data_IF_537182770194
#
_entry.id   IF_537182770194
#
_cell.length_a   1.000
_cell.length_b   1.000
_cell.length_c   1.000
_cell.angle_alpha   90.00
_cell.angle_beta   90.00
_cell.angle_gamma   90.00
#
_symmetry.space_group_name_H-M   'P 1'
#
loop_
_entity.id
_entity.type
_entity.pdbx_description
1 polymer ?
#
# COMPACT_ATOMS: atom_id res chain seq x y z
N UNK A 1 -49.56 4.56 38.08
CA UNK A 1 -47.98 5.35 38.43
C UNK A 1 -47.06 3.95 38.08
N UNK A 2 -46.38 4.48 37.64
CA UNK A 2 -45.09 3.81 37.49
C UNK A 2 -44.46 3.65 36.01
N UNK A 3 -44.01 4.97 35.66
CA UNK A 3 -43.28 5.16 34.12
C UNK A 3 -42.12 4.54 34.53
N UNK A 4 -41.73 3.46 33.66
CA UNK A 4 -40.40 2.95 33.27
C UNK A 4 -39.48 3.58 32.22
N UNK A 5 -38.88 4.51 32.90
CA UNK A 5 -38.08 5.23 31.68
C UNK A 5 -37.12 4.44 30.92
N UNK A 6 -37.02 4.86 29.79
CA UNK A 6 -36.19 3.59 28.52
C UNK A 6 -34.82 4.65 28.58
N UNK A 7 -34.47 3.94 29.68
CA UNK A 7 -32.42 4.25 29.90
C UNK A 7 -32.10 4.27 28.78
N UNK A 8 -32.09 5.21 27.31
CA UNK A 8 -31.33 5.25 26.28
C UNK A 8 -30.04 5.17 26.10
N UNK A 9 -29.17 4.06 25.87
CA UNK A 9 -28.02 3.10 26.32
C UNK A 9 -27.43 4.54 25.03
N UNK A 10 -26.84 5.21 25.58
CA UNK A 10 -25.86 5.98 24.88
C UNK A 10 -24.27 5.50 24.90
N UNK A 11 -23.84 4.31 24.11
CA UNK A 11 -23.11 4.08 23.72
C UNK A 11 -22.05 4.74 22.89
N UNK A 12 -21.29 5.62 23.48
CA UNK A 12 -20.68 6.66 22.58
C UNK A 12 -19.83 5.38 21.60
N UNK A 13 -20.12 5.74 20.17
CA UNK A 13 -19.12 4.83 19.29
C UNK A 13 -17.73 6.48 19.10
N UNK A 14 -16.71 5.64 19.69
CA UNK A 14 -15.47 6.09 19.39
C UNK A 14 -15.30 6.19 17.73
N UNK A 15 -15.76 7.37 16.76
CA UNK A 15 -16.12 7.77 15.48
C UNK A 15 -14.43 8.03 15.05
N UNK A 16 -13.40 7.52 15.40
CA UNK A 16 -12.25 8.15 14.37
C UNK A 16 -12.42 8.70 12.65
N UNK A 17 -13.77 7.69 12.59
CA UNK A 17 -13.84 7.91 10.60
C UNK A 17 -14.79 9.61 10.94
N UNK A 18 -15.53 10.13 11.52
CA UNK A 18 -16.07 11.51 11.51
C UNK A 18 -15.15 12.29 11.24
N UNK A 19 -14.44 11.96 12.13
CA UNK A 19 -12.82 13.40 11.85
C UNK A 19 -12.27 13.65 10.85
N UNK A 20 -12.26 12.20 9.97
CA UNK A 20 -11.42 12.13 8.86
C UNK A 20 -12.32 12.40 7.72
N UNK A 21 -13.64 11.96 7.81
CA UNK A 21 -14.41 12.14 6.59
C UNK A 21 -15.09 13.97 6.68
N UNK A 22 -14.90 14.09 7.65
CA UNK A 22 -15.13 15.74 7.74
C UNK A 22 -13.72 16.70 7.28
N UNK A 23 -12.86 15.97 7.74
CA UNK A 23 -11.45 16.65 7.53
C UNK A 23 -11.22 17.09 5.73
N UNK A 24 -11.77 15.88 5.15
CA UNK A 24 -11.79 15.58 3.68
C UNK A 24 -12.50 16.36 2.91
N UNK A 25 -13.76 16.48 3.64
CA UNK A 25 -15.27 17.82 3.21
C UNK A 25 -14.37 19.14 3.26
N UNK A 26 -13.72 19.43 4.09
CA UNK A 26 -13.45 20.34 4.74
C UNK A 26 -12.28 21.22 3.43
N UNK A 27 -11.24 20.14 3.23
CA UNK A 27 -9.97 20.02 2.37
C UNK A 27 -10.39 20.16 0.87
N UNK A 28 -11.33 19.71 0.07
CA UNK A 28 -12.27 19.89 -0.81
C UNK A 28 -13.04 21.14 -0.86
N UNK A 29 -13.61 21.53 -0.09
CA UNK A 29 -14.41 22.87 0.01
C UNK A 29 -12.96 24.04 0.11
N UNK A 30 -12.23 24.01 0.58
CA UNK A 30 -11.14 24.96 0.97
C UNK A 30 -10.50 25.12 -0.93
N UNK A 31 -10.21 23.68 -1.29
CA UNK A 31 -9.37 23.89 -2.64
C UNK A 31 -10.42 23.98 -3.94
N UNK A 32 -11.68 23.90 -3.68
CA UNK A 32 -12.91 24.70 -5.02
C UNK A 32 -12.83 26.08 -4.26
N UNK A 33 -12.53 26.46 -3.34
CA UNK A 33 -12.71 28.03 -3.12
C UNK A 33 -11.53 28.36 -4.01
N UNK A 34 -10.60 27.83 -4.21
CA UNK A 34 -9.45 28.55 -4.10
C UNK A 34 -9.20 28.57 -5.47
N UNK A 35 -9.77 27.40 -6.38
CA UNK A 35 -9.86 26.54 -7.61
C UNK A 35 -10.48 27.78 -8.25
N UNK A 36 -11.95 28.16 -7.69
CA UNK A 36 -12.78 29.01 -8.99
C UNK A 36 -12.42 30.30 -8.86
N UNK A 37 -11.39 30.92 -7.78
CA UNK A 37 -10.73 32.34 -7.73
C UNK A 37 -10.38 32.80 -8.86
N UNK A 38 -10.58 33.53 -9.73
CA UNK A 38 -9.52 34.39 -10.91
C UNK A 38 -8.68 35.08 -10.28
N UNK A 39 -8.76 35.41 -9.36
CA UNK A 39 -7.54 36.14 -8.80
C UNK A 39 -6.12 35.56 -8.66
N UNK A 40 -6.36 34.14 -8.15
CA UNK A 40 -5.18 33.05 -7.40
C UNK A 40 -4.11 32.78 -9.25
N UNK A 41 -3.16 32.82 -9.14
CA UNK A 41 -2.41 32.73 -10.18
C UNK A 41 -2.16 30.79 -10.40
N UNK A 42 -2.41 30.76 -11.87
CA UNK A 42 -2.49 28.83 -12.45
C UNK A 42 -1.17 28.09 -11.71
N UNK A 43 0.00 28.68 -11.17
CA UNK A 43 0.70 28.24 -10.62
C UNK A 43 0.53 27.81 -9.10
N UNK A 44 -0.46 28.84 -8.51
CA UNK A 44 -0.70 28.53 -7.16
C UNK A 44 -1.94 27.40 -6.98
N UNK A 45 -2.63 27.55 -8.05
CA UNK A 45 -3.70 26.77 -7.90
C UNK A 45 -3.14 25.24 -7.78
N UNK A 46 -2.30 24.92 -9.32
CA UNK A 46 -1.43 23.33 -9.00
C UNK A 46 -0.86 22.84 -7.71
N UNK A 47 -0.18 23.78 -7.27
CA UNK A 47 0.15 23.49 -5.58
C UNK A 47 -1.01 23.22 -4.22
N UNK A 48 -1.54 24.27 -4.83
CA UNK A 48 -2.75 23.99 -3.60
C UNK A 48 -3.50 22.37 -3.96
N UNK A 49 -3.37 22.25 -5.11
CA UNK A 49 -4.31 20.78 -5.57
C UNK A 49 -3.01 19.35 -5.31
N UNK A 50 -2.24 19.59 -5.22
CA UNK A 50 -1.47 18.74 -4.88
C UNK A 50 -1.34 18.44 -3.52
N UNK A 51 -1.20 19.92 -2.58
CA UNK A 51 -1.03 20.14 -1.72
C UNK A 51 -2.58 18.98 -0.65
N UNK A 52 -3.57 19.59 -1.29
CA UNK A 52 -4.46 19.21 -0.90
C UNK A 52 -4.83 17.75 -0.45
N UNK A 53 -4.71 17.23 -1.85
CA UNK A 53 -4.94 15.92 -2.15
C UNK A 53 -3.76 14.65 -1.51
N UNK A 54 -2.45 15.07 -1.69
CA UNK A 54 -1.62 14.76 -0.50
C UNK A 54 -2.19 14.67 0.79
N UNK A 55 -2.72 15.48 1.19
CA UNK A 55 -3.05 15.35 2.72
C UNK A 55 -4.23 14.53 2.84
N UNK A 56 -5.32 14.20 2.29
CA UNK A 56 -6.23 13.47 1.80
C UNK A 56 -5.61 12.17 1.51
N UNK A 57 -4.74 11.59 0.51
CA UNK A 57 -4.05 10.34 0.89
C UNK A 57 -3.42 10.11 2.04
N UNK A 58 -2.68 10.89 2.25
CA UNK A 58 -2.12 11.18 3.78
C UNK A 58 -3.16 10.82 5.03
N UNK A 59 -4.14 10.84 5.08
CA UNK A 59 -4.93 10.11 5.87
C UNK A 59 -5.44 8.77 6.04
N UNK A 60 -5.52 8.42 4.43
CA UNK A 60 -5.73 7.01 4.03
C UNK A 60 -4.57 6.19 4.44
N UNK A 61 -3.17 6.80 4.45
CA UNK A 61 -2.19 6.10 4.27
C UNK A 61 -1.56 5.87 5.91
N UNK A 62 -1.33 4.71 6.79
CA UNK A 62 -1.34 4.25 8.20
C UNK A 62 0.10 3.88 8.09
N UNK A 63 0.83 4.10 8.77
CA UNK A 63 2.09 3.89 8.89
C UNK A 63 2.36 2.97 9.99
N UNK A 64 2.80 0.95 9.73
CA UNK A 64 3.29 0.60 10.67
C UNK A 64 4.52 0.41 11.36
N UNK A 65 4.68 0.79 12.40
CA UNK A 65 5.96 1.47 12.83
C UNK A 65 7.14 0.10 13.17
N UNK A 66 6.51 -0.75 13.35
CA UNK A 66 7.31 -2.25 13.23
C UNK A 66 8.12 -2.71 11.66
N UNK A 67 7.66 -2.73 10.76
CA UNK A 67 7.89 -2.26 9.89
C UNK A 67 8.93 -1.32 8.83
N UNK A 68 8.60 -0.23 9.50
CA UNK A 68 9.49 1.20 9.27
C UNK A 68 11.12 0.80 9.83
N UNK A 69 10.42 0.16 11.19
CA UNK A 69 12.12 -0.20 11.92
C UNK A 69 12.74 -1.10 11.35
N UNK A 70 11.96 -2.15 11.07
CA UNK A 70 12.86 -3.64 10.27
C UNK A 70 13.45 -2.83 8.73
N UNK A 71 12.87 -1.88 8.08
CA UNK A 71 13.52 -1.77 7.02
C UNK A 71 14.69 -0.67 6.92
N UNK A 72 14.50 0.29 8.21
CA UNK A 72 15.75 1.10 8.40
C UNK A 72 17.15 0.01 9.19
N UNK A 73 16.54 -0.93 9.67
CA UNK A 73 17.27 -1.96 10.42
C UNK A 73 18.52 -2.23 8.94
N UNK A 74 16.80 -2.59 7.90
CA UNK A 74 17.38 -3.17 6.48
C UNK A 74 18.32 -2.73 5.71
N UNK A 75 18.26 -0.76 5.79
CA UNK A 75 19.18 -0.08 4.61
C UNK A 75 20.57 0.37 5.75
N UNK A 76 20.39 0.23 7.18
CA UNK A 76 21.64 0.34 8.10
C UNK A 76 22.63 -0.69 7.33
N UNK A 77 21.73 -1.99 7.55
CA UNK A 77 22.49 -3.11 7.60
C UNK A 77 23.65 -3.53 6.39
N UNK A 78 22.81 -2.75 4.56
CA UNK A 78 23.18 -2.59 3.78
C UNK A 78 23.98 -1.42 3.65
N UNK A 79 24.03 -0.53 4.18
CA UNK A 79 24.98 0.79 4.44
C UNK A 79 25.81 0.20 4.88
N UNK A 80 25.82 -0.55 6.11
CA UNK A 80 27.05 -1.10 6.61
C UNK A 80 27.96 -1.96 6.16
N UNK A 81 27.53 -2.93 5.13
CA UNK A 81 28.14 -3.89 4.75
C UNK A 81 29.02 -3.15 3.55
N UNK A 82 28.45 -2.34 2.65
CA UNK A 82 28.89 -1.48 1.94
C UNK A 82 29.82 -0.20 2.23
N UNK A 83 29.79 -0.10 3.14
CA UNK A 83 31.35 0.64 3.65
C UNK A 83 32.19 -0.48 4.43
N UNK A 84 31.63 -1.42 5.07
CA UNK A 84 32.72 -2.34 5.05
C UNK A 84 33.58 -2.86 4.01
N UNK A 85 32.60 -3.32 3.12
CA UNK A 85 33.66 -3.87 1.68
C UNK A 85 34.55 -2.49 1.00
N UNK A 86 34.30 -1.39 1.03
CA UNK A 86 35.02 -0.44 0.79
C UNK A 86 35.55 -0.19 1.78
N UNK A 87 36.03 -0.28 2.94
CA UNK A 87 37.18 -0.34 3.76
C UNK A 87 38.17 -1.29 3.52
N UNK A 88 37.06 -2.56 3.42
CA UNK A 88 38.51 -3.83 3.15
C UNK A 88 38.95 -3.32 1.65
N UNK A 89 38.08 -3.04 0.62
CA UNK A 89 39.07 -3.03 -0.67
C UNK A 89 39.95 -2.31 -0.55
N UNK A 90 40.35 -0.89 0.02
CA UNK A 90 40.56 -0.29 -0.26
C UNK A 90 41.73 0.58 0.65
N UNK A 91 41.33 0.54 2.00
CA UNK A 91 41.61 0.93 3.16
C UNK A 91 43.12 0.14 4.41
N UNK A 92 41.81 -1.72 3.78
CA UNK A 92 42.67 -2.09 5.01
C UNK A 92 44.23 -3.15 4.18
N UNK A 93 44.90 -3.43 4.93
CA UNK A 93 45.54 -4.27 4.44
C UNK A 93 45.84 -5.55 5.62
N UNK A 94 46.34 -6.71 5.20
CA UNK A 94 46.66 -8.02 6.02
C UNK A 94 45.71 -8.37 6.73
N UNK A 95 46.01 -9.06 7.94
CA UNK A 95 45.34 -9.67 8.54
C UNK A 95 43.48 -9.13 8.70
N UNK A 96 43.78 -7.53 9.42
CA UNK A 96 42.49 -6.93 9.52
C UNK A 96 41.83 -6.82 7.77
N UNK A 97 42.58 -7.15 6.64
CA UNK A 97 41.79 -7.15 5.53
C UNK A 97 40.48 -8.43 5.46
N UNK A 98 41.61 -9.20 5.93
CA UNK A 98 40.92 -11.04 6.06
C UNK A 98 39.85 -11.13 6.70
N UNK A 99 40.03 -10.66 7.88
CA UNK A 99 38.89 -10.85 8.90
C UNK A 99 37.57 -10.23 8.71
N UNK A 100 37.93 -8.70 8.05
CA UNK A 100 36.56 -8.29 7.48
C UNK A 100 36.23 -8.37 6.00
N UNK A 101 36.86 -9.21 5.63
CA UNK A 101 36.41 -9.77 4.31
C UNK A 101 35.26 -10.88 4.42
N UNK A 102 35.30 -12.10 5.97
CA UNK A 102 34.92 -12.92 6.16
C UNK A 102 33.56 -12.11 6.67
N UNK A 103 33.73 -11.16 7.35
CA UNK A 103 32.93 -10.79 8.29
C UNK A 103 31.81 -9.98 7.31
N UNK A 104 31.69 -9.26 6.08
CA UNK A 104 31.14 -8.60 5.03
C UNK A 104 30.73 -10.20 4.19
N UNK A 105 31.24 -11.05 3.85
CA UNK A 105 30.59 -12.31 3.65
C UNK A 105 29.46 -12.84 4.43
N UNK A 106 29.61 -12.64 5.92
CA UNK A 106 28.46 -13.18 6.62
C UNK A 106 27.47 -12.19 6.83
N UNK A 107 27.82 -11.36 6.88
CA UNK A 107 26.35 -10.36 6.66
C UNK A 107 25.95 -10.19 5.54
N UNK A 108 26.24 -10.42 4.70
CA UNK A 108 25.92 -9.97 3.02
C UNK A 108 24.75 -11.36 2.97
N UNK A 109 25.66 -12.44 3.24
CA UNK A 109 24.45 -14.00 3.26
C UNK A 109 23.49 -13.79 4.33
N UNK A 110 23.79 -13.44 5.13
CA UNK A 110 22.81 -13.20 6.13
C UNK A 110 21.46 -12.33 5.58
N UNK A 111 21.67 -11.17 4.98
CA UNK A 111 20.70 -10.43 4.01
C UNK A 111 20.06 -10.73 2.76
N UNK A 112 21.18 -12.39 1.79
CA UNK A 112 20.48 -12.12 0.78
C UNK A 112 19.51 -13.93 1.31
N UNK A 113 19.58 -14.55 2.23
CA UNK A 113 18.72 -15.39 3.12
C UNK A 113 17.69 -14.57 3.42
N UNK A 114 17.59 -13.41 4.55
CA UNK A 114 16.51 -12.98 4.35
C UNK A 114 15.65 -11.99 3.10
N UNK A 115 15.96 -11.34 2.33
CA UNK A 115 15.76 -11.39 1.41
C UNK A 115 14.82 -12.24 0.72
N UNK A 116 15.95 -13.96 0.41
CA UNK A 116 14.67 -14.46 -0.16
C UNK A 116 13.67 -14.94 0.61
N UNK A 117 14.13 -15.12 1.87
CA UNK A 117 12.94 -15.50 3.00
C UNK A 117 11.24 -14.91 2.53
N UNK A 118 11.65 -13.24 2.80
CA UNK A 118 10.73 -12.28 2.47
C UNK A 118 10.65 -12.31 1.18
N UNK A 119 10.68 -12.26 -0.14
CA UNK A 119 10.10 -12.61 -1.16
C UNK A 119 9.46 -14.07 -1.36
N UNK A 120 10.16 -14.76 -0.90
CA UNK A 120 9.51 -16.38 -1.04
C UNK A 120 7.91 -16.28 -0.58
N UNK A 121 8.07 -15.62 1.01
CA UNK A 121 6.30 -15.60 1.54
C UNK A 121 5.59 -14.50 1.01
N UNK A 122 6.00 -13.92 0.39
CA UNK A 122 5.12 -12.62 -0.68
C UNK A 122 5.16 -11.71 0.94
N UNK A 123 5.33 -11.82 2.10
CA UNK A 123 5.31 -10.66 2.69
C UNK A 123 5.75 -9.11 2.42
N UNK A 124 5.16 -8.51 2.16
CA UNK A 124 4.64 -7.08 1.82
C UNK A 124 5.36 -6.41 3.26
N UNK A 125 6.72 -5.88 2.95
CA UNK A 125 7.43 -4.83 4.13
C UNK A 125 6.98 -3.69 3.88
N UNK A 126 6.38 -3.00 3.05
CA UNK A 126 6.21 -1.93 2.62
C UNK A 126 5.67 -1.05 4.07
N UNK A 127 5.68 -0.24 4.45
CA UNK A 127 5.99 0.00 6.42
C UNK A 127 4.71 0.80 6.04
N UNK A 128 3.92 1.02 5.19
CA UNK A 128 2.33 2.13 5.17
C UNK A 128 1.53 1.10 4.52
N UNK A 129 0.33 1.11 5.06
CA UNK A 129 -0.81 0.24 4.31
C UNK A 129 -2.17 1.36 3.98
N UNK A 130 -2.63 1.31 3.38
CA UNK A 130 -3.65 1.97 2.87
C UNK A 130 -5.24 1.46 3.99
N UNK A 131 -5.74 2.38 4.81
CA UNK A 131 -6.93 1.75 5.85
C UNK A 131 -7.62 2.83 5.02
N UNK A 132 -9.11 1.73 3.99
CA UNK A 132 -10.05 2.53 3.63
C UNK A 132 -11.11 2.73 5.09
N UNK A 133 -11.37 1.58 5.92
CA UNK A 133 -12.43 1.37 7.03
C UNK A 133 -11.41 0.89 8.16
N UNK A 134 -12.35 1.31 9.28
CA UNK A 134 -11.65 0.23 10.72
C UNK A 134 -12.72 0.91 11.42
N UNK A 135 -13.61 -0.15 11.74
CA UNK A 135 -15.06 0.01 12.72
C UNK A 135 -14.46 -0.98 14.14
N UNK A 136 -14.74 -0.43 14.86
CA UNK A 136 -14.99 -1.28 16.22
C UNK A 136 -16.04 -1.42 17.07
N UNK A 137 -17.13 -2.22 17.05
CA UNK A 137 -18.41 -2.09 17.64
C UNK A 137 -17.89 -3.65 18.52
N UNK A 138 -19.45 -3.20 19.26
CA UNK A 138 -20.28 -4.76 20.30
C UNK A 138 -21.19 -4.67 19.95
N UNK A 139 -21.37 -6.37 19.20
CA UNK A 139 -22.94 -6.30 18.49
C UNK A 139 -22.73 -8.10 19.64
N UNK A 140 -23.85 -8.07 20.09
CA UNK A 140 -24.71 -9.27 21.52
C UNK A 140 -23.37 -9.65 22.27
N UNK A 141 -22.90 -8.50 23.18
CA UNK A 141 -21.32 -8.70 24.19
C UNK A 141 -20.10 -9.48 23.51
N UNK A 142 -19.98 -9.20 22.10
CA UNK A 142 -18.93 -9.69 21.72
C UNK A 142 -18.23 -8.53 20.45
N UNK A 143 -16.93 -8.70 20.51
CA UNK A 143 -16.33 -7.35 20.04
C UNK A 143 -16.22 -8.13 18.25
N UNK A 144 -16.70 -6.96 17.64
CA UNK A 144 -16.60 -6.81 16.28
C UNK A 144 -15.90 -6.23 16.26
N UNK A 145 -14.75 -6.19 14.78
CA UNK A 145 -13.93 -5.38 14.32
C UNK A 145 -14.00 -5.57 12.68
N UNK A 146 -14.43 -4.66 12.02
CA UNK A 146 -14.14 -4.93 10.67
C UNK A 146 -13.45 -3.47 10.56
N UNK A 147 -12.29 -4.20 9.26
CA UNK A 147 -11.04 -3.60 8.91
C UNK A 147 -10.89 -4.16 7.17
N UNK A 148 -10.87 -2.99 6.59
CA UNK A 148 -10.09 -3.17 4.97
C UNK A 148 -8.91 -2.36 4.87
N UNK A 149 -8.06 -3.12 5.08
CA UNK A 149 -6.45 -3.05 4.46
C UNK A 149 -5.94 -3.29 3.59
N UNK A 150 -5.80 -2.05 2.77
CA UNK A 150 -5.14 -2.92 1.58
C UNK A 150 -3.57 -2.68 1.58
N UNK A 151 -2.60 -3.73 1.12
CA UNK A 151 -1.27 -3.58 1.29
C UNK A 151 -0.98 -2.62 -0.10
N UNK A 152 -0.11 -1.47 0.27
CA UNK A 152 -0.11 -0.71 -0.97
C UNK A 152 1.82 -0.72 -1.04
N UNK A 153 2.19 -1.52 -2.44
CA UNK A 153 3.80 -1.26 -2.34
C UNK A 153 4.11 -0.54 -3.46
N UNK A 154 4.93 0.64 -3.13
CA UNK A 154 5.20 1.67 -4.13
C UNK A 154 6.50 1.36 -5.39
N UNK A 155 6.60 1.23 -6.68
CA UNK A 155 7.45 0.69 -7.21
C UNK A 155 8.83 1.13 -6.91
N UNK A 156 8.98 2.12 -6.37
CA UNK A 156 10.39 2.67 -5.75
C UNK A 156 11.04 2.12 -5.20
N UNK A 157 10.04 1.48 -4.02
CA UNK A 157 10.67 0.23 -3.07
C UNK A 157 10.32 -0.90 -3.56
N UNK A 158 10.06 -1.35 -4.65
CA UNK A 158 10.30 -2.82 -5.70
C UNK A 158 11.46 -2.54 -6.00
N UNK A 159 12.13 -1.60 -7.29
CA UNK A 159 12.96 -1.04 -7.51
C UNK A 159 14.72 -1.19 -6.69
N UNK A 160 14.44 0.07 -5.14
CA UNK A 160 15.11 -0.59 -4.16
C UNK A 160 15.20 -1.83 -4.16
N UNK A 161 14.51 -2.25 -3.51
CA UNK A 161 14.90 -3.80 -2.75
C UNK A 161 15.62 -4.94 -4.00
N UNK A 162 15.14 -4.86 -5.63
CA UNK A 162 15.67 -5.36 -6.51
C UNK A 162 17.23 -5.07 -6.61
N UNK A 163 17.84 -3.41 -6.62
CA UNK A 163 18.54 -3.12 -6.68
C UNK A 163 19.78 -3.21 -5.41
N UNK A 164 19.02 -3.29 -4.62
CA UNK A 164 20.25 -4.10 -3.00
C UNK A 164 20.05 -5.09 -3.05
N UNK A 165 19.51 -6.43 -3.58
CA UNK A 165 19.48 -7.81 -3.88
C UNK A 165 20.56 -7.58 -4.70
N UNK A 166 20.99 -6.95 -5.93
CA UNK A 166 21.34 -6.83 -7.14
C UNK A 166 23.16 -6.41 -6.24
N UNK A 167 23.32 -5.71 -5.80
CA UNK A 167 24.21 -5.27 -4.73
C UNK A 167 25.03 -5.93 -3.81
N UNK A 168 24.05 -6.47 -3.01
CA UNK A 168 24.90 -7.46 -2.15
C UNK A 168 25.21 -8.72 -2.97
N UNK A 169 24.46 -9.16 -4.09
CA UNK A 169 25.03 -10.51 -4.88
C UNK A 169 26.25 -10.54 -5.29
N UNK A 170 26.51 -8.94 -6.20
CA UNK A 170 27.97 -8.29 -6.51
C UNK A 170 28.66 -8.62 -5.66
N UNK A 171 28.69 -8.04 -4.61
CA UNK A 171 29.27 -8.12 -3.21
C UNK A 171 29.56 -9.41 -2.67
N UNK A 172 28.95 -10.33 -2.60
CA UNK A 172 29.31 -11.34 -2.36
C UNK A 172 29.97 -12.50 -3.30
N UNK A 173 29.32 -12.40 -4.48
CA UNK A 173 30.29 -13.21 -5.88
C UNK A 173 31.64 -11.98 -5.95
N UNK A 174 32.06 -11.22 -5.19
CA UNK A 174 33.31 -10.61 -5.13
C UNK A 174 34.07 -10.89 -4.59
N UNK A 175 34.05 -11.00 -2.98
CA UNK A 175 34.66 -11.59 -1.78
C UNK A 175 34.88 -13.11 -2.21
N UNK A 176 33.61 -13.82 -2.73
CA UNK A 176 33.88 -15.47 -2.66
C UNK A 176 35.37 -15.26 -3.65
N UNK A 177 35.45 -15.02 -5.01
CA UNK A 177 36.59 -14.97 -6.13
C UNK A 177 37.53 -14.54 -4.98
N UNK A 178 37.96 -13.73 -4.63
CA UNK A 178 38.85 -13.01 -3.72
C UNK A 178 39.20 -14.03 -2.44
N UNK A 179 38.60 -14.56 -1.87
CA UNK A 179 38.57 -15.29 -0.51
C UNK A 179 39.12 -16.69 -1.24
N UNK A 180 38.28 -17.46 -1.77
CA UNK A 180 38.16 -18.90 -2.44
C UNK A 180 38.49 -19.05 -3.64
N UNK A 181 38.60 -18.48 -4.69
CA UNK A 181 39.00 -19.30 -5.91
C UNK A 181 40.10 -18.65 -6.48
N UNK A 182 41.13 -17.88 -5.82
CA UNK A 182 42.82 -17.68 -6.07
C UNK A 182 43.44 -18.47 -4.62
N UNK A 183 42.98 -19.42 -3.78
CA UNK A 183 43.82 -19.75 -2.52
C UNK A 183 43.81 -20.95 -3.40
N UNK A 184 43.83 -21.53 -4.64
CA UNK A 184 44.70 -22.82 -5.10
C UNK A 184 44.20 -24.06 -4.07
N UNK A 185 43.41 -24.09 -3.36
CA UNK A 185 42.98 -25.74 -2.19
C UNK A 185 41.64 -25.93 -3.33
N UNK A 186 41.65 -27.46 -3.46
CA UNK A 186 40.38 -28.09 -3.93
C UNK A 186 39.15 -28.01 -2.60
N UNK A 187 39.60 -27.94 -1.52
CA UNK A 187 38.36 -28.03 -0.75
C UNK A 187 37.51 -26.42 -1.14
N UNK A 188 38.68 -25.45 -1.26
CA UNK A 188 37.95 -23.74 -0.92
C UNK A 188 37.18 -23.92 -2.59
N UNK A 189 37.68 -24.60 -3.50
CA UNK A 189 36.83 -24.30 -4.80
C UNK A 189 35.69 -24.91 -4.68
N UNK A 190 35.74 -26.07 -3.73
CA UNK A 190 34.67 -26.61 -3.39
C UNK A 190 33.24 -25.74 -2.68
N UNK A 191 34.13 -25.04 -1.73
CA UNK A 191 32.86 -24.10 -0.63
C UNK A 191 32.56 -23.05 -1.90
N UNK A 192 33.39 -22.29 -2.66
CA UNK A 192 33.18 -21.36 -3.89
C UNK A 192 31.96 -21.88 -4.76
N UNK A 193 31.88 -23.27 -4.94
CA UNK A 193 31.00 -23.79 -6.03
C UNK A 193 29.56 -23.88 -5.07
N UNK A 194 29.60 -24.22 -4.03
CA UNK A 194 28.54 -24.54 -3.13
C UNK A 194 27.63 -22.88 -3.06
N UNK A 195 28.06 -22.18 -2.67
CA UNK A 195 28.27 -20.76 -2.14
C UNK A 195 27.23 -20.31 -3.48
N UNK A 196 28.27 -20.36 -4.41
CA UNK A 196 27.66 -19.40 -6.40
C UNK A 196 26.45 -20.53 -6.25
N UNK A 197 26.44 -21.50 -6.60
CA UNK A 197 25.04 -22.53 -6.87
C UNK A 197 23.60 -21.91 -5.69
N UNK A 198 24.30 -22.08 -3.99
CA UNK A 198 22.95 -21.48 -3.62
C UNK A 198 23.22 -19.95 -3.72
N UNK A 199 23.64 -18.90 -4.12
CA UNK A 199 23.02 -17.56 -4.36
C UNK A 199 22.24 -17.62 -5.16
N UNK A 200 23.11 -18.60 -6.82
CA UNK A 200 22.20 -18.44 -7.85
C UNK A 200 20.23 -18.53 -7.52
N UNK A 201 20.50 -20.03 -6.78
CA UNK A 201 19.18 -20.37 -6.28
C UNK A 201 18.16 -19.63 -5.57
N UNK A 202 18.65 -18.89 -4.72
CA UNK A 202 18.20 -17.74 -4.14
C UNK A 202 17.74 -16.43 -4.28
N UNK A 203 18.31 -16.25 -5.54
CA UNK A 203 17.93 -14.97 -6.52
C UNK A 203 17.35 -14.80 -7.46
N UNK A 204 17.36 -16.01 -8.39
CA UNK A 204 15.94 -16.41 -9.49
C UNK A 204 15.22 -16.31 -9.11
N UNK A 205 14.31 -17.24 -8.28
CA UNK A 205 12.94 -16.97 -7.49
C UNK A 205 12.91 -15.20 -6.99
N UNK A 206 14.03 -14.64 -6.34
CA UNK A 206 13.69 -13.68 -5.51
C UNK A 206 13.39 -12.31 -6.82
N UNK A 207 14.01 -12.35 -8.22
CA UNK A 207 13.98 -11.47 -8.96
C UNK A 207 12.70 -11.92 -9.77
N UNK A 208 12.59 -13.23 -10.47
CA UNK A 208 11.45 -13.15 -10.88
C UNK A 208 10.18 -12.97 -9.99
N UNK A 209 9.79 -13.58 -8.43
CA UNK A 209 9.00 -12.74 -7.91
C UNK A 209 8.82 -11.40 -7.97
N UNK A 210 10.07 -10.30 -8.03
CA UNK A 210 9.79 -9.15 -7.77
C UNK A 210 9.11 -8.32 -9.21
N UNK A 211 9.86 -8.92 -10.73
CA UNK A 211 9.48 -8.57 -12.06
C UNK A 211 8.40 -8.77 -11.75
N UNK A 212 8.08 -10.06 -11.65
CA UNK A 212 6.49 -10.57 -11.35
C UNK A 212 5.53 -9.74 -10.47
N UNK A 213 5.72 -9.31 -9.84
CA UNK A 213 5.17 -8.35 -8.94
C UNK A 213 5.07 -6.57 -9.87
N UNK A 214 6.24 -6.12 -10.12
CA UNK A 214 6.10 -5.16 -11.37
C UNK A 214 5.40 -5.72 -12.45
N UNK A 215 4.85 -6.66 -12.86
CA UNK A 215 4.66 -7.01 -13.97
C UNK A 215 2.87 -7.12 -13.97
N UNK A 216 2.77 -7.82 -12.99
CA UNK A 216 1.16 -8.18 -12.57
C UNK A 216 0.68 -7.37 -11.66
N UNK A 217 1.10 -6.58 -12.18
CA UNK A 217 -0.39 -5.46 -11.75
C UNK A 217 -1.65 -5.24 -12.57
N UNK A 218 -2.22 -6.16 -12.77
CA UNK A 218 -3.33 -6.92 -13.18
C UNK A 218 -3.62 -6.10 -14.69
N UNK A 219 -2.88 -6.31 -15.64
CA UNK A 219 -2.86 -5.44 -16.66
C UNK A 219 -4.57 -5.51 -17.30
N UNK A 220 -5.00 -6.34 -17.51
CA UNK A 220 -6.27 -6.81 -18.27
C UNK A 220 -7.56 -6.20 -16.75
N UNK A 221 -7.37 -6.48 -15.69
CA UNK A 221 -8.68 -6.02 -14.56
C UNK A 221 -8.03 -4.18 -14.38
N UNK A 222 -6.86 -4.14 -14.62
CA UNK A 222 -6.46 -2.28 -14.26
C UNK A 222 -6.93 -1.75 -16.07
N UNK A 223 -7.18 -2.60 -16.75
CA UNK A 223 -7.40 -1.98 -17.99
C UNK A 223 -8.87 -1.39 -18.12
N UNK A 224 -9.56 -2.91 -17.89
CA UNK A 224 -11.42 -2.75 -18.10
C UNK A 224 -11.49 -1.29 -16.37
N UNK A 225 -10.90 -1.63 -15.76
CA UNK A 225 -11.00 -0.53 -14.38
C UNK A 225 -10.81 1.11 -15.09
N UNK A 226 -9.79 0.91 -15.51
CA UNK A 226 -9.24 2.12 -16.52
C UNK A 226 -10.33 2.83 -17.73
N UNK A 227 -10.77 1.82 -19.00
CA UNK A 227 -11.50 2.52 -19.35
C UNK A 227 -12.99 2.42 -19.33
N UNK A 228 -13.43 1.30 -18.15
CA UNK A 228 -14.96 1.40 -18.04
C UNK A 228 -14.95 2.53 -17.14
N UNK A 229 -14.38 2.67 -16.05
CA UNK A 229 -14.66 3.55 -15.02
C UNK A 229 -13.78 5.05 -14.78
N UNK A 230 -12.51 4.45 -15.12
CA UNK A 230 -11.26 6.14 -14.84
C UNK A 230 -11.87 6.86 -15.65
N UNK A 231 -11.09 6.55 -17.31
CA UNK A 231 -11.26 7.36 -18.49
C UNK A 231 -12.98 7.89 -18.63
N UNK A 232 -13.71 7.10 -18.35
CA UNK A 232 -15.49 7.67 -18.34
C UNK A 232 -15.69 8.39 -16.64
N UNK A 233 -14.60 8.34 -16.10
CA UNK A 233 -15.05 9.31 -14.98
C UNK A 233 -16.19 10.42 -14.78
N UNK A 234 -16.66 11.25 -15.95
CA UNK A 234 -17.63 12.26 -16.09
C UNK A 234 -19.17 11.43 -16.15
N UNK A 235 -18.86 10.16 -17.09
CA UNK A 235 -20.10 9.63 -17.00
C UNK A 235 -20.65 8.91 -15.58
N UNK A 236 -19.42 8.55 -14.82
CA UNK A 236 -19.42 7.74 -13.77
C UNK A 236 -19.20 8.88 -12.40
N UNK A 237 -19.77 10.09 -12.34
CA UNK A 237 -19.33 11.20 -11.11
C UNK A 237 -20.69 10.74 -10.34
N UNK A 238 -21.85 10.07 -10.67
CA UNK A 238 -22.48 9.78 -9.37
C UNK A 238 -22.64 8.11 -9.53
N UNK A 239 -21.87 7.67 -9.63
CA UNK A 239 -21.53 6.04 -9.72
C UNK A 239 -21.71 5.51 -8.71
N UNK A 240 -21.58 5.85 -7.11
CA UNK A 240 -22.33 5.56 -5.61
C UNK A 240 -23.43 6.17 -5.39
N UNK A 241 -24.31 7.19 -6.58
CA UNK A 241 -25.67 7.23 -6.22
C UNK A 241 -26.41 6.43 -6.60
N UNK A 242 -26.71 5.36 -7.21
CA UNK A 242 -27.39 4.21 -7.73
C UNK A 242 -27.15 2.86 -7.42
N UNK A 243 -26.95 2.47 -6.26
CA UNK A 243 -26.03 1.16 -5.81
C UNK A 243 -26.82 0.69 -4.70
N UNK A 244 -27.33 -0.43 -4.99
CA UNK A 244 -28.19 -1.17 -3.95
C UNK A 244 -26.86 -2.58 -2.86
N UNK A 245 -27.37 -2.76 -2.07
CA UNK A 245 -26.87 -3.68 -1.65
C UNK A 245 -27.51 -5.12 -1.77
N UNK A 246 -26.52 -6.02 -2.71
CA UNK A 246 -27.42 -7.44 -2.54
C UNK A 246 -27.55 -8.06 -1.45
N UNK A 247 -28.31 -9.43 -1.55
CA UNK A 247 -28.88 -9.79 -0.07
C UNK A 247 -27.97 -10.28 0.93
N UNK A 248 -28.38 -10.04 1.84
CA UNK A 248 -27.86 -10.02 3.41
C UNK A 248 -25.93 -9.19 3.15
N UNK A 249 -25.97 -8.16 2.42
CA UNK A 249 -25.40 -7.01 2.32
C UNK A 249 -23.99 -7.68 2.02
N UNK A 250 -23.54 -8.58 1.44
CA UNK A 250 -22.08 -8.65 0.92
C UNK A 250 -21.30 -8.05 0.24
N UNK A 251 -21.97 -7.59 -1.14
CA UNK A 251 -21.13 -6.85 -1.96
C UNK A 251 -22.74 -5.91 -2.67
N UNK A 252 -22.31 -4.86 -2.99
CA UNK A 252 -23.04 -3.71 -3.86
C UNK A 252 -23.26 -4.08 -5.75
N UNK A 253 -24.35 -3.59 -5.83
CA UNK A 253 -24.44 -3.91 -7.33
C UNK A 253 -24.86 -2.37 -7.67
N UNK A 254 -24.21 -2.20 -9.04
CA UNK A 254 -24.02 -0.69 -9.57
C UNK A 254 -25.19 -0.76 -10.75
N UNK A 255 -26.32 -0.44 -10.38
CA UNK A 255 -27.59 -0.84 -11.49
C UNK A 255 -26.84 -0.21 -12.90
N UNK A 256 -25.97 1.37 -12.97
CA UNK A 256 -25.65 1.76 -14.03
C UNK A 256 -24.43 1.19 -14.91
N UNK A 257 -24.01 0.15 -14.75
CA UNK A 257 -22.47 -0.11 -15.42
C UNK A 257 -22.38 -1.37 -15.38
N UNK A 258 -23.58 -2.19 -14.34
CA UNK A 258 -23.24 -3.48 -14.29
C UNK A 258 -22.27 -4.52 -13.70
N UNK A 259 -21.52 -3.51 -12.80
CA UNK A 259 -20.07 -3.49 -11.83
C UNK A 259 -21.15 -4.05 -10.44
N UNK A 260 -20.15 -4.86 -10.13
CA UNK A 260 -20.28 -6.00 -8.37
C UNK A 260 -18.89 -5.39 -7.89
N UNK A 261 -19.27 -5.41 -6.39
CA UNK A 261 -17.72 -5.22 -5.41
C UNK A 261 -17.42 -6.40 -5.41
N UNK A 262 -16.50 -6.43 -4.76
CA UNK A 262 -15.60 -7.85 -4.34
C UNK A 262 -16.52 -8.57 -3.04
N UNK A 263 -17.01 -9.86 -2.54
CA UNK A 263 -17.46 -10.71 -1.55
C UNK A 263 -16.82 -10.22 -0.40
N UNK A 264 -17.45 -9.67 0.97
CA UNK A 264 -16.87 -9.96 1.83
C UNK A 264 -15.87 -8.13 2.15
N UNK A 265 -16.82 -7.46 1.48
CA UNK A 265 -15.79 -6.15 1.79
C UNK A 265 -17.08 -5.31 2.86
N UNK A 266 -18.11 -6.08 2.43
CA UNK A 266 -19.04 -5.41 3.98
C UNK A 266 -19.41 -6.59 4.73
N UNK A 267 -20.28 -6.17 6.23
CA UNK A 267 -21.00 -6.81 7.28
C UNK A 267 -22.02 -8.04 6.67
N UNK A 268 -21.65 -9.03 6.66
CA UNK A 268 -22.95 -9.75 6.69
C UNK A 268 -24.10 -9.61 7.50
N UNK A 269 -25.59 -9.56 6.78
CA UNK A 269 -26.33 -9.75 7.94
C UNK A 269 -27.44 -10.77 7.72
N UNK A 270 -27.09 -11.49 8.83
CA UNK A 270 -27.80 -12.51 8.96
C UNK A 270 -29.12 -12.35 9.37
N UNK A 271 -30.64 -12.61 8.26
CA UNK A 271 -31.51 -11.94 9.17
C UNK A 271 -32.47 -12.93 10.07
N UNK A 272 -31.44 -14.34 9.99
CA UNK A 272 -32.76 -15.20 10.78
C UNK A 272 -31.93 -15.01 11.47
N UNK A 273 -30.49 -15.29 12.02
CA UNK A 273 -29.88 -14.90 13.01
C UNK A 273 -29.68 -14.24 13.99
N UNK A 274 -29.62 -12.53 14.03
CA UNK A 274 -29.73 -11.82 14.48
C UNK A 274 -30.73 -11.06 14.78
N UNK A 275 -30.47 -10.53 15.93
CA UNK A 275 -31.88 -9.81 17.01
C UNK A 275 -31.55 -8.72 15.88
N UNK A 276 -33.21 -7.96 16.27
CA UNK A 276 -33.83 -6.57 15.15
C UNK A 276 -32.64 -5.64 15.39
N UNK A 277 -32.03 -4.82 16.72
CA UNK A 277 -31.49 -4.17 17.00
C UNK A 277 -29.85 -4.45 16.59
N UNK A 278 -29.28 -5.66 16.48
CA UNK A 278 -28.24 -5.78 15.85
C UNK A 278 -28.16 -5.52 14.50
N UNK A 279 -29.37 -6.22 13.70
CA UNK A 279 -29.87 -5.94 12.65
C UNK A 279 -29.45 -4.60 11.99
N UNK A 280 -29.98 -3.76 12.51
CA UNK A 280 -30.37 -2.42 12.24
C UNK A 280 -28.66 -1.47 12.47
N UNK A 281 -27.99 -2.33 13.43
CA UNK A 281 -26.78 -1.77 13.46
C UNK A 281 -25.79 -2.54 12.79
N UNK A 282 -26.20 -3.50 12.10
CA UNK A 282 -25.08 -3.79 10.82
C UNK A 282 -25.32 -3.21 9.65
N UNK A 283 -26.48 -2.96 9.51
CA UNK A 283 -27.11 -2.10 8.18
C UNK A 283 -25.82 -0.42 8.68
N UNK A 284 -26.58 -0.20 9.49
CA UNK A 284 -25.64 1.61 9.71
C UNK A 284 -24.71 1.46 9.04
N UNK A 285 -23.49 0.50 9.95
CA UNK A 285 -22.08 0.15 9.67
C UNK A 285 -22.08 0.22 8.29
N UNK A 286 -22.63 -0.78 7.40
CA UNK A 286 -22.56 -1.00 6.05
C UNK A 286 -22.75 0.18 5.19
N UNK A 287 -24.02 1.14 5.53
CA UNK A 287 -24.06 2.68 4.87
C UNK A 287 -23.15 3.31 5.49
N UNK A 288 -22.64 3.38 6.47
CA UNK A 288 -21.42 4.06 7.22
C UNK A 288 -19.21 3.83 5.93
N UNK A 289 -19.38 2.37 6.03
CA UNK A 289 -19.08 1.93 5.00
C UNK A 289 -18.99 2.37 3.45
N UNK A 290 -20.24 2.45 2.97
CA UNK A 290 -20.46 2.94 1.81
C UNK A 290 -20.14 4.21 1.13
N UNK A 291 -20.52 5.46 2.39
CA UNK A 291 -20.47 6.77 2.36
C UNK A 291 -19.36 7.06 2.74
N UNK A 292 -18.07 6.30 3.25
CA UNK A 292 -16.49 6.48 3.03
C UNK A 292 -16.24 5.84 1.40
N UNK A 293 -16.79 5.21 0.69
CA UNK A 293 -16.42 4.88 -0.48
C UNK A 293 -16.58 5.96 -1.38
N UNK A 294 -18.15 6.43 -1.42
CA UNK A 294 -18.46 7.49 -2.14
C UNK A 294 -17.90 8.86 -1.92
N UNK A 295 -17.07 9.38 -0.67
CA UNK A 295 -16.33 10.27 -0.41
C UNK A 295 -15.23 10.07 -0.96
N UNK A 296 -14.55 8.68 -0.88
CA UNK A 296 -12.91 8.90 -1.90
C UNK A 296 -13.28 8.91 -3.21
N UNK A 297 -14.30 8.47 -3.75
CA UNK A 297 -14.92 8.11 -5.33
C UNK A 297 -14.98 10.03 -5.71
N UNK A 298 -15.74 10.75 -4.76
CA UNK A 298 -16.02 12.35 -4.69
C UNK A 298 -14.64 12.74 -4.99
N UNK A 299 -13.48 12.54 -3.88
CA UNK A 299 -11.80 13.25 -4.19
C UNK A 299 -11.47 12.84 -4.82
N UNK A 300 -11.83 11.63 -5.35
CA UNK A 300 -11.08 11.32 -6.72
C UNK A 300 -11.25 11.57 -7.91
N UNK A 301 -12.79 11.47 -8.12
CA UNK A 301 -13.38 12.73 -9.91
C UNK A 301 -12.80 13.97 -9.68
N UNK A 302 -12.44 14.84 -8.02
CA UNK A 302 -12.49 15.90 -8.30
C UNK A 302 -10.72 15.70 -8.94
N UNK A 303 -9.86 15.45 -8.60
CA UNK A 303 -8.52 14.99 -8.82
C UNK A 303 -8.16 15.02 -10.17
N UNK A 304 -9.17 13.96 -11.08
CA UNK A 304 -9.30 14.12 -12.18
C UNK A 304 -9.38 14.95 -13.16
N UNK A 305 -11.07 15.74 -12.87
CA UNK A 305 -11.72 16.64 -13.31
C UNK A 305 -10.61 17.71 -13.34
N UNK A 306 -9.21 18.09 -11.90
CA UNK A 306 -8.70 19.51 -12.32
C UNK A 306 -7.63 18.87 -12.33
N UNK A 307 -7.21 17.86 -13.34
CA UNK A 307 -6.30 17.16 -13.73
C UNK A 307 -6.15 17.50 -15.49
N UNK A 308 -7.54 17.42 -15.45
CA UNK A 308 -7.56 17.38 -17.54
C UNK A 308 -7.38 18.68 -17.75
N UNK A 309 -8.40 19.92 -16.44
CA UNK A 309 -8.30 20.84 -16.97
C UNK A 309 -7.17 21.90 -16.86
N UNK A 310 -6.21 21.49 -15.98
CA UNK A 310 -4.95 22.18 -15.83
C UNK A 310 -3.55 21.33 -17.10
N UNK A 311 -2.80 22.64 -17.31
CA UNK A 311 -1.93 21.74 -18.19
C UNK A 311 -0.86 21.89 -17.08
N UNK A 312 -0.35 20.77 -16.84
CA UNK A 312 0.73 20.65 -15.88
C UNK A 312 2.08 20.36 -16.51
N UNK A 313 3.32 20.64 -15.89
CA UNK A 313 5.07 20.46 -16.13
C UNK A 313 4.65 18.94 -15.74
N UNK A 314 5.49 17.99 -16.92
CA UNK A 314 6.34 16.82 -16.22
C UNK A 314 6.37 16.45 -14.82
N UNK A 315 7.05 16.77 -14.36
CA UNK A 315 7.26 16.63 -12.75
C UNK A 315 6.05 16.87 -11.50
N UNK A 316 5.07 17.96 -12.11
CA UNK A 316 3.84 17.59 -11.42
C UNK A 316 2.60 16.59 -12.01
N UNK A 317 3.06 16.11 -12.98
CA UNK A 317 2.08 15.16 -13.70
C UNK A 317 2.80 14.19 -13.00
N UNK A 318 4.09 13.94 -12.85
CA UNK A 318 4.05 12.58 -12.47
C UNK A 318 3.93 12.30 -10.32
N UNK A 319 3.78 13.96 -9.78
CA UNK A 319 3.35 13.56 -8.73
C UNK A 319 1.74 13.13 -8.63
N UNK A 320 1.33 13.64 -9.14
CA UNK A 320 -0.46 13.62 -9.59
C UNK A 320 -0.50 12.04 -9.56
N UNK A 321 0.50 11.37 -10.87
CA UNK A 321 0.29 9.82 -11.09
C UNK A 321 0.58 8.64 -9.92
N UNK A 322 1.43 9.68 -8.93
CA UNK A 322 1.41 8.31 -7.86
C UNK A 322 0.55 8.86 -6.94
N UNK A 323 -0.59 9.81 -6.29
CA UNK A 323 -1.52 9.92 -5.80
C UNK A 323 -2.57 9.17 -6.86
N UNK A 324 -2.64 9.43 -7.63
CA UNK A 324 -3.97 8.52 -8.57
C UNK A 324 -3.71 6.82 -8.56
N UNK A 325 -2.63 6.46 -8.28
CA UNK A 325 -2.34 5.48 -8.04
C UNK A 325 -3.06 4.95 -6.62
N UNK A 326 -2.62 6.03 -5.26
CA UNK A 326 -3.26 5.62 -4.34
C UNK A 326 -4.67 5.58 -4.72
N UNK A 327 -5.85 6.22 -5.05
CA UNK A 327 -6.92 6.00 -5.44
C UNK A 327 -7.33 4.97 -6.35
N UNK A 328 -6.92 4.27 -7.25
CA UNK A 328 -7.07 3.39 -8.12
C UNK A 328 -6.74 2.02 -7.43
N UNK A 329 -6.12 1.79 -6.62
CA UNK A 329 -5.47 0.87 -5.56
C UNK A 329 -6.77 0.28 -4.75
N UNK A 330 -7.80 1.33 -4.53
CA UNK A 330 -8.75 1.33 -3.45
C UNK A 330 -10.21 0.68 -4.70
N UNK A 331 -10.30 1.45 -5.35
CA UNK A 331 -11.17 0.66 -6.41
C UNK A 331 -10.94 -0.22 -6.85
N UNK A 332 -9.83 -0.61 -7.53
CA UNK A 332 -9.39 -1.98 -7.68
C UNK A 332 -9.81 -3.22 -7.03
N UNK A 333 -9.22 -2.43 -5.56
CA UNK A 333 -9.61 -3.22 -4.32
C UNK A 333 -11.04 -3.61 -3.97
N UNK A 334 -11.85 -2.72 -4.47
CA UNK A 334 -13.58 -2.69 -4.33
C UNK A 334 -14.46 -3.72 -5.17
N UNK A 335 -13.55 -3.36 -6.78
CA UNK A 335 -14.65 -3.79 -7.82
C UNK A 335 -13.90 -5.30 -8.25
N UNK A 336 -14.58 -6.01 -8.42
CA UNK A 336 -14.96 -7.61 -9.22
C UNK A 336 -14.78 -7.72 -10.80
N UNK A 337 -13.77 -7.24 -10.85
CA UNK A 337 -13.73 -6.82 -12.42
C UNK A 337 -12.15 -7.57 -13.02
#
# INVERSE_FOLDING_TARGET
MADKKQKKSQLKVDRPLKKEVKQTKDLLSDLNSKINNNQVSEKEKRLTLIATHKKITNLLLKTTPYLMILFILDVVMLTTITVLFLVSAFALKDVAQVVTRFVVLGLAAFMLIKFTYMNWFSKNLYFKKIVVFKYKSKVDKQKFRAVREISFTPIWFLIFFVASNLWITIIVNFELQNTFAQSGGNELVLIWAVFRTTIDMMLLPSFLNSFNKIADNSKSVDANYIKLIKDQYFSNKSLFDDVEFEDNYLNLKFSKNNLVSKNGLFILVNKDELTRPDQGRMIEINNEILDRYKEIWESYVDLLENRMKAKFNKATVHKLFWLERIYDTIFLDLFEI
#
